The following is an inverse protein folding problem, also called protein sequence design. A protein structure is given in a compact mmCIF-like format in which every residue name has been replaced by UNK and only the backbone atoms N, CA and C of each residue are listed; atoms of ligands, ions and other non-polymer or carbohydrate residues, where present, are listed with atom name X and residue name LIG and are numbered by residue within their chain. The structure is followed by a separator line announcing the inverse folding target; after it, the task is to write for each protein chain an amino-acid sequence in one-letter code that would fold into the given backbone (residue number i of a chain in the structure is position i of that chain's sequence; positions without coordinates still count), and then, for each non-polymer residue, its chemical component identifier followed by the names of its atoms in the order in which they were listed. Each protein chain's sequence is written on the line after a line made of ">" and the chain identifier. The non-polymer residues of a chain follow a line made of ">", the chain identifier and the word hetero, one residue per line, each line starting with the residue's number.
data_IF_162457715605
#
_entry.id   IF_162457715605
#
_cell.length_a   1.000
_cell.length_b   1.000
_cell.length_c   1.000
_cell.angle_alpha   90.00
_cell.angle_beta   90.00
_cell.angle_gamma   90.00
#
_symmetry.space_group_name_H-M   'P 1'
#
loop_
_entity.id
_entity.type
_entity.pdbx_description
1 polymer ?
#
# COMPACT_ATOMS: atom_id res chain seq x y z
N UNK A 1 4.61 -3.86 9.88
CA UNK A 1 5.33 -3.37 9.05
C UNK A 1 5.58 -4.41 8.15
N UNK A 2 5.56 -3.64 7.19
CA UNK A 2 5.73 -4.49 5.06
C UNK A 2 7.22 -4.24 5.04
N UNK A 3 7.89 -5.78 4.95
CA UNK A 3 9.31 -6.02 4.50
C UNK A 3 8.82 -5.09 2.91
N UNK A 4 10.64 -4.85 2.31
CA UNK A 4 11.17 -5.08 0.70
C UNK A 4 10.34 -6.68 -0.09
N UNK A 5 10.13 -5.93 -0.72
CA UNK A 5 9.61 -7.11 -2.11
C UNK A 5 7.65 -7.69 -1.42
N UNK A 6 7.79 -7.64 -0.17
CA UNK A 6 6.15 -7.77 0.27
C UNK A 6 4.78 -7.07 0.38
N UNK A 7 4.06 -7.64 -0.50
CA UNK A 7 2.93 -6.32 -0.03
C UNK A 7 2.34 -7.06 0.97
N UNK A 8 0.96 -6.03 1.24
CA UNK A 8 -0.20 -6.39 1.95
C UNK A 8 -1.11 -5.82 1.20
N UNK A 9 -2.45 -6.45 1.43
CA UNK A 9 -3.31 -5.79 1.37
C UNK A 9 -4.50 -4.86 2.00
N UNK A 10 -5.65 -3.78 1.54
CA UNK A 10 -5.79 -3.23 2.54
C UNK A 10 -6.34 -3.81 3.79
N UNK A 11 -6.84 -5.01 3.54
CA UNK A 11 -7.90 -5.41 4.43
C UNK A 11 -6.82 -6.23 5.38
N UNK A 12 -5.72 -7.09 5.10
CA UNK A 12 -4.72 -7.35 6.19
C UNK A 12 -4.32 -6.33 7.15
N UNK A 13 -3.63 -5.24 6.71
CA UNK A 13 -3.57 -4.08 7.31
C UNK A 13 -4.27 -3.91 8.39
N UNK A 14 -6.02 -3.67 7.72
CA UNK A 14 -7.01 -3.00 8.61
C UNK A 14 -7.43 -4.22 9.54
N UNK A 15 -7.27 -5.90 9.18
CA UNK A 15 -7.12 -6.97 10.31
C UNK A 15 -6.20 -6.37 11.65
N UNK A 16 -4.80 -6.59 11.00
CA UNK A 16 -3.70 -6.29 12.34
C UNK A 16 -3.89 -4.82 12.78
N UNK A 17 -4.62 -3.98 12.47
CA UNK A 17 -4.91 -3.01 13.66
C UNK A 17 -6.05 -3.07 13.91
N UNK A 18 -7.23 -3.85 14.29
CA UNK A 18 -7.94 -4.16 14.54
C UNK A 18 -9.18 -3.07 14.14
N UNK A 19 -9.06 -2.36 12.74
CA UNK A 19 -9.61 -1.83 11.86
C UNK A 19 -11.21 -2.47 11.26
N UNK A 20 -12.22 -2.17 11.39
CA UNK A 20 -13.14 -2.92 10.62
C UNK A 20 -13.28 -2.14 9.05
N UNK A 21 -12.51 -1.11 8.94
CA UNK A 21 -12.70 -0.84 7.44
C UNK A 21 -11.10 -0.39 6.88
N UNK A 22 -10.99 -1.56 5.95
CA UNK A 22 -10.16 -1.38 4.46
C UNK A 22 -10.19 0.17 4.04
N UNK A 23 -11.38 0.22 3.72
CA UNK A 23 -11.51 1.55 2.87
C UNK A 23 -10.72 2.65 3.47
N UNK A 24 -11.27 2.54 5.15
CA UNK A 24 -10.44 4.15 6.09
C UNK A 24 -9.35 3.79 5.94
N UNK A 25 -8.77 2.55 5.85
CA UNK A 25 -6.90 2.35 5.80
C UNK A 25 -6.54 3.20 4.27
N UNK A 26 -7.21 2.47 3.52
CA UNK A 26 -6.55 3.00 2.39
C UNK A 26 -7.07 4.73 2.34
N UNK A 27 -7.49 5.30 2.74
CA UNK A 27 -7.80 6.26 3.06
C UNK A 27 -6.48 7.26 3.95
N UNK A 28 -6.79 6.47 4.61
CA UNK A 28 -5.36 6.98 5.70
C UNK A 28 -4.01 7.04 4.78
N UNK A 29 -3.72 6.09 3.96
CA UNK A 29 -2.40 5.33 3.76
C UNK A 29 -2.29 6.70 2.17
N UNK A 30 -3.44 6.80 1.46
CA UNK A 30 -3.78 7.61 0.31
C UNK A 30 -3.36 9.56 0.51
N UNK A 31 -3.69 9.66 2.60
CA UNK A 31 -3.72 10.89 2.96
C UNK A 31 -1.86 11.03 3.19
N UNK A 32 -1.38 10.07 3.31
CA UNK A 32 0.33 10.23 3.34
C UNK A 32 1.26 11.15 2.68
N UNK A 33 1.80 12.04 3.11
CA UNK A 33 2.42 13.11 2.93
C UNK A 33 3.47 12.77 2.20
N UNK A 34 4.39 11.28 3.57
CA UNK A 34 5.32 11.14 2.93
C UNK A 34 5.42 10.04 2.13
N UNK A 35 5.64 9.92 1.38
CA UNK A 35 5.97 8.48 0.23
C UNK A 35 7.83 8.04 0.85
N UNK A 36 7.89 7.17 -0.01
CA UNK A 36 9.02 6.21 0.81
C UNK A 36 9.75 5.63 2.16
N UNK A 37 9.53 7.10 2.59
CA UNK A 37 9.58 6.68 4.48
C UNK A 37 8.84 5.68 4.61
N UNK A 38 7.25 6.11 4.41
CA UNK A 38 6.30 5.05 5.04
C UNK A 38 5.79 4.34 3.74
N UNK A 39 6.13 3.23 3.42
CA UNK A 39 6.08 1.94 2.76
C UNK A 39 4.79 1.87 1.93
N UNK A 40 3.69 3.05 1.61
CA UNK A 40 2.04 3.07 0.94
C UNK A 40 2.15 2.29 -0.02
N UNK A 41 3.31 2.56 -0.78
CA UNK A 41 3.38 1.80 -2.30
C UNK A 41 3.24 0.36 -2.22
N UNK A 42 3.71 -0.36 -1.16
CA UNK A 42 3.65 -2.00 -1.24
C UNK A 42 2.03 -2.50 -0.45
N UNK A 43 1.06 -1.85 -0.42
CA UNK A 43 -0.60 -1.92 0.36
C UNK A 43 -0.92 -1.85 -1.05
N UNK A 44 -1.87 -3.18 -1.80
CA UNK A 44 -2.68 -3.06 -2.13
C UNK A 44 -4.12 -3.50 -2.42
N UNK A 45 -4.87 -4.00 -3.66
CA UNK A 45 -5.85 -4.31 -3.45
C UNK A 45 -6.08 -5.86 -2.82
N UNK A 46 -6.83 -6.82 -2.55
CA UNK A 46 -7.10 -8.04 -2.51
C UNK A 46 -6.96 -9.02 -3.78
N UNK A 47 -7.04 -8.23 -4.45
CA UNK A 47 -7.60 -9.25 -6.14
C UNK A 47 -6.13 -8.59 -6.85
N UNK A 48 -5.09 -8.33 -6.28
CA UNK A 48 -3.82 -8.37 -6.90
C UNK A 48 -3.62 -6.90 -7.59
N UNK A 49 -4.71 -5.72 -7.65
CA UNK A 49 -4.90 -4.57 -8.49
C UNK A 49 -3.79 -3.78 -7.41
N UNK A 50 -2.93 -2.72 -7.73
CA UNK A 50 -2.36 -1.73 -7.34
C UNK A 50 -3.08 -0.69 -6.80
N UNK A 51 -4.08 -0.52 -6.95
CA UNK A 51 -5.25 0.67 -6.40
C UNK A 51 -4.61 2.07 -6.39
N UNK A 52 -5.03 2.72 -5.47
CA UNK A 52 -4.80 4.09 -6.07
C UNK A 52 -3.32 4.15 -5.35
N UNK A 53 -2.40 5.82 -6.01
CA UNK A 53 -1.08 6.07 -5.57
C UNK A 53 -1.48 7.38 -5.78
N UNK A 54 -0.87 8.16 -4.54
CA UNK A 54 -1.01 9.53 -4.45
C UNK A 54 0.03 10.40 -5.89
N UNK A 55 1.35 9.44 -5.69
CA UNK A 55 1.53 9.78 -6.96
C UNK A 55 1.79 9.51 -8.21
N UNK A 56 0.36 8.68 -8.14
CA UNK A 56 0.33 7.99 -9.85
C UNK A 56 0.89 6.38 -9.76
N UNK A 57 -0.09 5.51 -10.46
CA UNK A 57 0.11 4.31 -10.07
C UNK A 57 0.90 3.85 -10.77
N UNK A 58 1.74 4.56 -12.35
CA UNK A 58 2.82 3.97 -12.81
C UNK A 58 4.12 4.27 -11.62
N UNK A 59 4.06 5.08 -10.93
CA UNK A 59 5.21 5.27 -10.26
C UNK A 59 5.17 4.24 -9.32
N UNK A 60 3.88 3.71 -8.43
CA UNK A 60 3.70 2.78 -7.21
C UNK A 60 4.25 1.41 -7.96
N UNK A 61 3.88 1.09 -9.38
CA UNK A 61 4.34 -0.15 -10.54
C UNK A 61 5.66 0.10 -10.50
N UNK A 62 6.70 1.06 -10.56
CA UNK A 62 7.80 1.13 -10.76
C UNK A 62 8.90 0.54 -9.25
N UNK A 63 8.12 1.20 -8.57
CA UNK A 63 8.58 1.02 -7.05
C UNK A 63 8.63 -0.72 -6.77
N UNK A 64 7.74 -1.03 -6.55
CA UNK A 64 7.40 -2.27 -6.71
C UNK A 64 8.56 -3.27 -7.34
N UNK A 65 8.27 -2.85 -8.57
CA UNK A 65 9.18 -3.87 -9.77
C UNK A 65 10.78 -3.46 -9.52
N UNK A 66 11.18 -2.83 -8.98
CA UNK A 66 12.75 -2.24 -8.54
C UNK A 66 12.88 -3.11 -7.00
N UNK A 67 11.73 -3.43 -6.36
CA UNK A 67 11.96 -3.83 -5.29
C UNK A 67 11.95 -5.86 -4.87
N UNK A 68 11.33 -5.86 -6.39
CA UNK A 68 10.80 -7.25 -6.45
C UNK A 68 12.41 -7.99 -7.31
N UNK A 69 13.47 -7.79 -7.38
CA UNK A 69 14.71 -7.56 -7.95
C UNK A 69 15.60 -7.62 -6.80
#
# INVERSE_FOLDING_TARGET
>A
KIPRGQTRSYGEIADQICCNSARAVGQAIGANPVALLVPCHRVIQKNGSLGGYRWGIETKRALLDWEAQ
#
